data_IF_762828653570
#
_entry.id   IF_762828653570
#
_cell.length_a   1.000
_cell.length_b   1.000
_cell.length_c   1.000
_cell.angle_alpha   90.00
_cell.angle_beta   90.00
_cell.angle_gamma   90.00
#
_symmetry.space_group_name_H-M   'P 1'
#
loop_
_entity.id
_entity.type
_entity.pdbx_description
1 polymer ?
#
# COMPACT_ATOMS: atom_id res chain seq x y z
N UNK A 1 45.52 -8.20 19.12
CA UNK A 1 46.22 -9.00 17.76
C UNK A 1 45.36 -10.06 17.24
N UNK A 2 44.91 -9.95 16.64
CA UNK A 2 43.23 -10.68 16.11
C UNK A 2 43.69 -11.15 14.60
N UNK A 3 44.57 -11.93 14.43
CA UNK A 3 44.69 -12.70 13.18
C UNK A 3 43.39 -13.46 12.43
N UNK A 4 42.36 -13.05 11.50
CA UNK A 4 41.03 -13.35 10.78
C UNK A 4 42.18 -14.36 9.63
N UNK A 5 41.59 -15.21 9.87
CA UNK A 5 41.73 -16.31 8.62
C UNK A 5 41.42 -15.98 8.08
N UNK A 6 41.79 -15.49 6.13
CA UNK A 6 40.77 -15.41 5.40
C UNK A 6 40.71 -16.67 4.44
N UNK A 7 39.61 -17.59 4.19
CA UNK A 7 39.73 -18.60 3.98
C UNK A 7 39.66 -18.23 2.11
N UNK A 8 40.59 -18.74 1.35
CA UNK A 8 41.32 -18.74 0.23
C UNK A 8 39.81 -19.17 -0.90
N UNK A 9 38.92 -18.34 -1.48
CA UNK A 9 37.86 -19.34 -2.63
C UNK A 9 38.54 -19.45 -3.52
N UNK A 10 38.78 -20.64 -3.74
CA UNK A 10 38.90 -21.00 -5.28
C UNK A 10 37.82 -21.03 -5.84
N UNK A 11 37.81 -20.58 -7.06
CA UNK A 11 36.26 -20.33 -8.16
C UNK A 11 36.39 -21.60 -8.92
N UNK A 12 35.30 -22.38 -8.21
CA UNK A 12 34.76 -23.95 -9.78
C UNK A 12 34.50 -23.33 -10.81
N UNK A 13 35.58 -23.65 -12.04
CA UNK A 13 35.91 -23.81 -13.25
C UNK A 13 35.26 -24.24 -13.46
N UNK A 14 34.12 -24.27 -13.95
CA UNK A 14 32.85 -24.92 -15.04
C UNK A 14 33.47 -25.20 -16.35
N UNK A 15 34.17 -26.53 -16.56
CA UNK A 15 34.85 -26.95 -17.99
C UNK A 15 33.50 -27.50 -18.93
N UNK A 16 32.52 -26.25 -19.96
CA UNK A 16 31.84 -27.32 -20.36
C UNK A 16 32.59 -28.41 -21.29
N UNK A 17 32.38 -29.59 -21.29
CA UNK A 17 32.66 -31.11 -21.80
C UNK A 17 32.09 -30.56 -23.46
N UNK A 18 32.83 -29.93 -24.67
CA UNK A 18 32.68 -30.04 -25.64
C UNK A 18 32.42 -31.36 -26.27
N UNK A 19 31.30 -32.22 -25.85
CA UNK A 19 31.17 -33.90 -26.81
C UNK A 19 30.47 -32.86 -27.97
N UNK A 20 31.19 -32.99 -28.98
CA UNK A 20 30.35 -33.06 -30.06
C UNK A 20 29.17 -34.21 -30.56
N UNK A 21 28.03 -34.06 -29.49
CA UNK A 21 26.59 -34.54 -29.24
C UNK A 21 26.50 -33.31 -31.31
N UNK A 22 26.45 -34.27 -32.37
CA UNK A 22 25.89 -33.90 -33.73
C UNK A 22 24.89 -34.09 -33.87
N UNK A 23 24.02 -34.63 -32.95
CA UNK A 23 22.58 -34.14 -33.36
C UNK A 23 22.16 -32.82 -32.65
N UNK A 24 21.71 -31.74 -33.85
CA UNK A 24 21.57 -30.35 -34.15
C UNK A 24 20.22 -30.44 -32.75
N UNK A 25 20.28 -30.09 -31.95
CA UNK A 25 18.96 -30.06 -30.94
C UNK A 25 17.93 -29.17 -31.45
N UNK A 26 17.02 -29.13 -31.96
CA UNK A 26 16.10 -28.16 -32.63
C UNK A 26 15.07 -27.56 -31.93
N UNK A 27 15.27 -26.57 -30.86
CA UNK A 27 14.51 -25.80 -30.17
C UNK A 27 13.13 -25.38 -30.70
N UNK A 28 12.04 -25.25 -30.31
CA UNK A 28 10.83 -24.51 -30.85
C UNK A 28 11.00 -22.95 -30.26
N UNK A 29 10.30 -21.85 -31.14
CA UNK A 29 10.67 -20.63 -30.47
C UNK A 29 9.09 -20.73 -30.25
N UNK A 30 8.82 -19.57 -28.82
CA UNK A 30 7.99 -19.50 -28.50
C UNK A 30 7.01 -18.08 -28.76
N UNK A 31 8.07 -17.80 -29.91
CA UNK A 31 6.90 -16.28 -30.44
C UNK A 31 6.59 -15.19 -29.84
N UNK A 32 7.36 -14.81 -28.63
CA UNK A 32 6.78 -14.12 -27.84
C UNK A 32 7.24 -12.50 -28.60
N UNK A 33 6.30 -11.33 -28.26
CA UNK A 33 6.27 -10.08 -28.70
C UNK A 33 7.37 -9.08 -27.96
N UNK A 34 8.29 -8.49 -28.85
CA UNK A 34 9.23 -7.46 -28.36
C UNK A 34 8.70 -6.81 -27.16
N UNK A 35 9.65 -6.29 -25.88
CA UNK A 35 9.22 -4.90 -25.46
C UNK A 35 8.66 -3.89 -25.94
N UNK A 36 7.61 -3.52 -25.10
CA UNK A 36 6.95 -2.45 -25.48
C UNK A 36 8.34 -0.69 -25.25
N UNK A 37 8.86 -1.10 -24.09
CA UNK A 37 9.98 -0.30 -24.26
C UNK A 37 11.46 -0.81 -24.94
N UNK A 38 11.80 0.56 -26.12
CA UNK A 38 12.89 0.16 -26.38
C UNK A 38 13.97 0.99 -25.62
N UNK A 39 15.64 0.85 -25.93
CA UNK A 39 16.69 1.13 -25.35
C UNK A 39 16.60 2.64 -25.38
N UNK A 40 16.59 3.15 -26.73
CA UNK A 40 16.66 4.65 -26.82
C UNK A 40 15.01 5.75 -26.35
N UNK A 41 14.32 4.19 -26.21
CA UNK A 41 13.03 4.87 -25.73
C UNK A 41 13.28 5.35 -24.00
N UNK A 42 13.88 4.16 -23.51
CA UNK A 42 14.51 4.22 -21.94
C UNK A 42 15.54 5.58 -21.58
N UNK A 43 16.11 5.21 -22.30
CA UNK A 43 17.40 6.92 -22.40
C UNK A 43 16.78 8.10 -22.82
N UNK A 44 15.48 8.28 -23.21
CA UNK A 44 14.88 9.25 -23.73
C UNK A 44 14.48 9.82 -22.86
N UNK A 45 14.16 9.32 -21.51
CA UNK A 45 12.86 9.38 -20.32
C UNK A 45 13.84 10.94 -19.63
N UNK A 46 13.61 12.38 -19.31
CA UNK A 46 13.90 13.20 -18.96
C UNK A 46 12.90 13.83 -17.17
N UNK A 47 12.94 13.91 -17.00
CA UNK A 47 12.88 14.52 -15.63
C UNK A 47 12.53 16.27 -15.27
N UNK A 48 11.55 16.99 -15.45
CA UNK A 48 12.15 18.30 -15.28
C UNK A 48 11.75 18.53 -13.94
N UNK A 49 10.93 18.02 -13.11
CA UNK A 49 10.46 17.73 -11.86
C UNK A 49 11.89 17.65 -10.87
N UNK A 50 13.27 17.15 -10.93
CA UNK A 50 14.28 17.35 -10.61
C UNK A 50 14.43 19.04 -10.04
N UNK A 51 14.05 19.92 -10.15
CA UNK A 51 14.17 21.23 -9.42
C UNK A 51 14.43 21.65 -8.11
N UNK A 52 15.32 22.49 -7.62
CA UNK A 52 15.05 22.43 -6.44
C UNK A 52 13.77 23.36 -5.75
N UNK A 53 13.36 24.30 -6.81
CA UNK A 53 11.84 24.78 -6.37
C UNK A 53 10.62 23.75 -6.06
N UNK A 54 10.64 22.77 -7.14
CA UNK A 54 9.59 21.89 -6.64
C UNK A 54 9.82 20.62 -5.24
N UNK A 55 11.13 20.78 -5.24
CA UNK A 55 11.21 20.38 -3.82
C UNK A 55 10.79 21.37 -2.54
N UNK A 56 11.42 22.51 -2.99
CA UNK A 56 10.54 23.55 -1.70
C UNK A 56 8.67 23.59 -1.96
N UNK A 57 8.60 23.19 -2.88
CA UNK A 57 6.91 23.33 -2.89
C UNK A 57 6.66 22.19 -2.42
N UNK A 58 6.88 21.22 -2.29
CA UNK A 58 6.41 19.87 -2.07
C UNK A 58 6.90 19.90 -0.14
N UNK A 59 7.85 20.63 -0.06
CA UNK A 59 8.09 20.54 1.41
C UNK A 59 7.00 21.67 2.22
N UNK A 60 6.96 22.70 1.24
CA UNK A 60 5.45 23.39 1.82
C UNK A 60 4.33 22.67 2.35
N UNK A 61 3.68 22.20 0.78
CA UNK A 61 2.52 21.59 0.95
C UNK A 61 2.52 20.49 2.29
N UNK A 62 3.87 19.73 2.12
CA UNK A 62 3.73 18.92 2.70
C UNK A 62 3.76 19.28 4.57
N UNK A 63 4.45 19.94 4.75
CA UNK A 63 3.71 21.03 5.87
C UNK A 63 2.34 21.77 5.97
N UNK A 64 2.22 22.03 5.09
CA UNK A 64 0.20 22.00 5.26
C UNK A 64 -0.63 21.08 5.30
N UNK A 65 -0.33 19.76 5.23
CA UNK A 65 -0.74 18.62 4.86
C UNK A 65 -0.71 18.43 6.44
N UNK A 66 0.66 18.10 7.10
CA UNK A 66 1.11 18.71 8.77
C UNK A 66 -0.05 18.61 9.52
N UNK A 67 0.10 20.43 9.38
CA UNK A 67 -1.17 21.02 9.49
C UNK A 67 -2.56 20.94 9.86
N UNK A 68 -2.89 20.00 8.38
CA UNK A 68 -4.52 19.85 8.10
C UNK A 68 -4.74 18.29 9.13
N UNK A 69 -3.98 17.50 9.46
CA UNK A 69 -3.94 16.52 10.28
C UNK A 69 -3.70 16.72 11.55
N UNK A 70 -3.11 17.23 11.64
CA UNK A 70 -3.46 18.14 13.62
C UNK A 70 -4.54 18.98 13.46
N UNK A 71 -5.16 19.61 13.00
CA UNK A 71 -6.36 20.42 13.10
C UNK A 71 -7.33 18.92 13.09
N UNK A 72 -7.65 18.49 12.29
CA UNK A 72 -8.76 17.30 12.23
C UNK A 72 -8.35 16.83 13.52
N UNK A 73 -7.21 15.73 13.78
CA UNK A 73 -7.22 15.27 15.17
C UNK A 73 -8.03 15.89 16.21
N UNK A 74 -7.33 17.45 16.16
CA UNK A 74 -8.20 17.97 17.78
C UNK A 74 -9.66 18.08 17.37
N UNK A 75 -10.78 17.81 16.24
CA UNK A 75 -11.49 18.08 16.16
C UNK A 75 -12.90 16.63 16.47
N UNK A 76 -12.31 16.11 17.33
CA UNK A 76 -12.86 14.54 18.23
C UNK A 76 -13.85 14.58 17.27
N UNK A 77 -13.65 14.00 15.99
CA UNK A 77 -14.71 14.21 14.77
C UNK A 77 -13.63 12.51 14.13
N UNK A 78 -13.72 11.41 14.52
CA UNK A 78 -12.88 10.08 14.05
C UNK A 78 -13.35 9.76 12.25
N UNK A 79 -15.06 10.07 12.20
CA UNK A 79 -14.79 9.60 10.88
C UNK A 79 -13.82 10.52 9.40
N UNK A 80 -14.24 12.20 9.96
CA UNK A 80 -13.46 12.51 9.22
C UNK A 80 -11.58 12.50 9.13
N UNK A 81 -11.50 12.40 10.56
CA UNK A 81 -9.75 11.64 10.60
C UNK A 81 -9.36 10.46 9.63
N UNK A 82 -10.47 9.52 9.52
CA UNK A 82 -10.54 8.27 8.74
C UNK A 82 -10.41 8.93 7.33
N UNK A 83 -11.50 9.74 6.77
CA UNK A 83 -11.73 9.67 5.92
C UNK A 83 -10.19 10.56 5.00
N UNK A 84 -9.51 11.48 6.34
CA UNK A 84 -7.93 11.81 5.40
C UNK A 84 -7.02 10.90 5.47
N UNK A 85 -7.30 9.80 6.61
CA UNK A 85 -5.95 8.86 6.38
C UNK A 85 -6.21 8.10 4.44
N UNK A 86 -7.63 7.60 4.70
CA UNK A 86 -7.72 6.95 3.19
C UNK A 86 -7.34 7.64 1.97
N UNK A 87 -7.85 9.16 2.03
CA UNK A 87 -7.21 10.06 1.10
C UNK A 87 -5.80 10.02 0.55
N UNK A 88 -5.25 10.19 2.02
CA UNK A 88 -3.69 9.92 2.00
C UNK A 88 -2.99 8.50 1.45
N UNK A 89 -3.32 7.50 1.99
CA UNK A 89 -3.35 6.31 1.32
C UNK A 89 -3.23 5.96 -0.25
N UNK A 90 -4.75 6.94 -0.74
CA UNK A 90 -5.21 6.48 -1.96
C UNK A 90 -4.10 7.46 -3.00
N UNK A 91 -3.70 8.57 -2.45
CA UNK A 91 -3.00 9.36 -3.49
C UNK A 91 -1.65 9.32 -3.12
N UNK A 92 -1.22 7.53 -2.06
CA UNK A 92 0.42 7.67 -2.25
C UNK A 92 1.39 8.18 -1.00
N UNK A 93 0.32 9.52 -0.54
CA UNK A 93 1.44 10.37 0.19
C UNK A 93 1.36 9.83 1.80
N UNK A 94 1.16 8.52 1.93
CA UNK A 94 0.62 8.07 3.47
C UNK A 94 2.04 8.25 3.98
N UNK A 95 3.24 7.81 3.26
CA UNK A 95 4.57 7.43 3.83
C UNK A 95 5.25 8.72 4.89
N UNK A 96 4.48 9.93 4.10
CA UNK A 96 5.38 11.18 4.67
C UNK A 96 4.54 11.37 6.19
N UNK A 97 3.65 10.86 6.33
CA UNK A 97 2.75 11.11 7.64
C UNK A 97 2.65 10.04 8.42
N UNK A 98 3.40 8.89 8.28
CA UNK A 98 3.17 7.71 9.06
C UNK A 98 3.12 7.46 10.25
N UNK A 99 3.97 8.63 11.58
CA UNK A 99 3.68 8.98 12.81
C UNK A 99 2.42 9.17 12.76
N UNK A 100 1.90 10.42 12.50
CA UNK A 100 0.81 11.16 12.64
C UNK A 100 -0.60 10.23 12.25
N UNK A 101 -0.86 8.87 10.87
CA UNK A 101 -1.46 8.41 10.80
C UNK A 101 -1.55 7.45 11.91
N UNK A 102 -0.45 6.75 12.44
CA UNK A 102 -0.31 5.56 13.66
C UNK A 102 -0.46 6.27 14.67
N UNK A 103 -0.94 7.38 14.99
CA UNK A 103 -1.25 8.25 16.31
C UNK A 103 -2.85 8.32 16.18
N UNK A 104 -3.35 8.37 15.11
CA UNK A 104 -4.63 9.07 14.89
C UNK A 104 -5.55 7.52 14.99
N UNK A 105 -4.75 6.32 14.36
CA UNK A 105 -5.17 5.32 14.49
C UNK A 105 -5.15 4.41 15.76
N UNK A 106 -4.24 4.74 16.48
CA UNK A 106 -4.11 4.14 17.88
C UNK A 106 -5.29 4.68 18.88
N UNK A 107 -5.51 6.43 18.57
CA UNK A 107 -6.56 6.81 19.24
C UNK A 107 -7.85 6.59 18.77
N UNK A 108 -8.43 6.32 18.04
CA UNK A 108 -9.61 5.56 17.15
C UNK A 108 -9.61 4.30 18.14
N UNK A 109 -8.77 3.39 17.84
CA UNK A 109 -8.75 2.24 18.20
C UNK A 109 -9.15 2.12 19.87
N UNK A 110 -8.80 2.56 20.61
CA UNK A 110 -8.42 3.26 21.94
C UNK A 110 -9.58 3.58 22.56
N UNK A 111 -10.39 4.38 21.63
CA UNK A 111 -11.84 4.92 21.88
C UNK A 111 -12.97 3.88 22.01
N UNK A 112 -13.73 4.16 23.10
CA UNK A 112 -14.89 3.56 23.35
C UNK A 112 -16.15 4.13 23.25
N UNK A 113 -15.91 5.14 22.56
CA UNK A 113 -17.25 5.77 21.99
C UNK A 113 -17.75 5.42 20.35
N UNK A 114 -18.94 4.37 20.82
CA UNK A 114 -18.69 4.25 19.18
C UNK A 114 -20.09 4.99 18.54
N UNK A 115 -20.75 5.77 19.15
CA UNK A 115 -21.55 6.47 18.80
C UNK A 115 -21.91 7.20 17.60
N UNK A 116 -20.55 7.42 17.40
CA UNK A 116 -20.19 7.83 15.77
C UNK A 116 -20.25 7.06 14.38
N UNK A 117 -19.99 5.94 14.68
CA UNK A 117 -20.06 4.65 13.86
C UNK A 117 -21.60 4.32 14.18
N UNK A 118 -22.81 4.73 14.77
CA UNK A 118 -24.18 4.21 14.95
C UNK A 118 -24.88 4.31 13.74
N UNK A 119 -24.99 2.38 13.39
CA UNK A 119 -26.37 2.66 11.71
C UNK A 119 -25.09 3.26 10.74
N UNK A 120 -23.60 3.58 10.73
CA UNK A 120 -23.03 4.12 9.70
C UNK A 120 -22.38 2.70 9.32
N UNK A 121 -22.59 2.08 8.29
CA UNK A 121 -22.28 0.83 7.43
C UNK A 121 -20.67 1.79 6.68
N UNK A 122 -20.78 2.66 6.38
CA UNK A 122 -19.22 3.55 5.64
C UNK A 122 -18.57 3.18 6.74
N UNK A 123 -18.79 4.46 7.71
CA UNK A 123 -18.07 4.64 8.70
C UNK A 123 -17.52 3.53 9.78
N UNK A 124 -17.84 2.49 10.05
CA UNK A 124 -17.70 1.34 10.34
C UNK A 124 -16.88 0.25 9.63
N UNK A 125 -17.25 0.55 8.04
CA UNK A 125 -16.49 -0.26 7.41
C UNK A 125 -15.02 0.23 6.90
N UNK A 126 -14.93 1.60 6.78
CA UNK A 126 -13.81 2.34 6.90
C UNK A 126 -12.74 2.30 8.04
N UNK A 127 -13.24 2.27 9.27
CA UNK A 127 -12.35 1.92 10.64
C UNK A 127 -11.59 0.83 10.89
N UNK A 128 -12.97 -0.42 9.77
CA UNK A 128 -12.96 -1.85 10.10
C UNK A 128 -11.50 -1.93 9.38
N UNK A 129 -11.94 -1.58 8.25
CA UNK A 129 -10.53 -1.71 6.82
C UNK A 129 -8.86 -1.28 7.74
N UNK A 130 -9.18 0.07 7.55
CA UNK A 130 -8.12 1.06 8.39
C UNK A 130 -7.30 0.32 8.95
N UNK A 131 -7.75 0.07 10.21
CA UNK A 131 -7.17 -0.46 11.57
C UNK A 131 -6.42 -1.73 11.09
N UNK A 132 -7.34 -2.63 10.49
CA UNK A 132 -6.91 -4.05 10.36
C UNK A 132 -5.81 -3.85 9.34
N UNK A 133 -5.75 -2.91 8.27
CA UNK A 133 -4.36 -2.63 7.30
C UNK A 133 -3.20 -2.03 8.31
N UNK A 134 -3.15 -1.55 9.26
CA UNK A 134 -2.23 -1.02 10.08
C UNK A 134 -2.21 -1.85 11.29
N UNK A 135 -2.39 -3.05 11.28
CA UNK A 135 -1.94 -4.42 12.39
C UNK A 135 -3.00 -4.59 13.63
N UNK A 136 -3.89 -3.10 13.64
CA UNK A 136 -4.83 -3.89 14.65
C UNK A 136 -5.72 -4.77 14.58
N UNK A 137 -6.02 -5.68 16.04
CA UNK A 137 -6.64 -6.88 15.63
C UNK A 137 -8.25 -6.44 16.11
N UNK A 138 -9.05 -6.14 15.21
CA UNK A 138 -10.47 -5.98 14.88
C UNK A 138 -10.71 -7.38 14.98
N UNK A 139 -12.05 -6.92 16.01
CA UNK A 139 -12.71 -8.31 16.25
C UNK A 139 -14.10 -8.65 14.88
N UNK A 140 -14.43 -9.52 14.23
CA UNK A 140 -15.19 -9.99 13.27
C UNK A 140 -17.14 -9.84 14.38
N UNK A 141 -16.74 -9.53 15.43
CA UNK A 141 -18.43 -9.51 15.84
C UNK A 141 -19.13 -8.08 15.98
N UNK A 142 -20.21 -8.18 15.24
CA UNK A 142 -21.32 -6.82 15.18
C UNK A 142 -20.62 -5.63 14.36
N UNK A 143 -19.33 -5.75 14.14
CA UNK A 143 -19.06 -4.57 13.15
C UNK A 143 -19.35 -5.07 11.28
N UNK A 144 -18.77 -6.23 11.20
CA UNK A 144 -19.04 -7.04 10.44
C UNK A 144 -20.39 -7.22 9.92
N UNK A 145 -21.26 -7.49 11.12
CA UNK A 145 -22.51 -8.28 11.13
C UNK A 145 -23.59 -7.12 10.30
N UNK A 146 -23.50 -5.96 10.15
CA UNK A 146 -23.67 -4.55 9.39
C UNK A 146 -24.16 -5.49 7.90
N UNK A 147 -23.15 -5.81 7.91
CA UNK A 147 -23.00 -6.22 5.99
C UNK A 147 -23.85 -7.13 5.72
N UNK A 148 -24.50 -7.94 6.97
CA UNK A 148 -25.47 -9.56 6.80
C UNK A 148 -26.58 -9.22 6.59
N UNK A 149 -27.42 -8.16 7.70
CA UNK A 149 -28.50 -7.67 7.89
C UNK A 149 -29.07 -7.01 6.48
N UNK A 150 -28.32 -5.50 6.12
CA UNK A 150 -28.13 -5.18 5.20
C UNK A 150 -28.57 -5.97 3.77
N UNK A 151 -28.02 -6.79 3.35
CA UNK A 151 -28.11 -7.52 2.21
C UNK A 151 -29.14 -8.34 2.76
N UNK A 152 -29.47 -9.14 3.58
CA UNK A 152 -30.90 -9.98 3.94
C UNK A 152 -31.72 -8.81 4.15
N UNK A 153 -32.38 -7.79 4.20
CA UNK A 153 -33.40 -6.88 4.41
C UNK A 153 -33.81 -6.57 3.11
N UNK A 154 -32.76 -6.50 2.07
CA UNK A 154 -32.92 -6.10 1.09
C UNK A 154 -32.87 -6.73 0.05
N UNK A 155 -33.06 -7.99 0.20
CA UNK A 155 -33.06 -9.14 -0.91
C UNK A 155 -34.24 -10.62 -0.77
N UNK A 156 -34.90 -9.90 -0.45
CA UNK A 156 -36.64 -10.73 -0.37
C UNK A 156 -38.05 -10.10 -0.78
N UNK A 157 -37.72 -9.11 -1.17
CA UNK A 157 -38.81 -8.48 -2.34
C UNK A 157 -37.71 -8.16 -3.97
N UNK A 158 -37.92 -8.32 -5.15
CA UNK A 158 -39.15 -9.86 -5.96
C UNK A 158 -37.91 -10.81 -6.64
N UNK A 159 -38.45 -12.02 -6.83
CA UNK A 159 -38.03 -12.52 -7.65
C UNK A 159 -39.12 -13.87 -6.90
N UNK A 160 -40.33 -13.48 -7.84
CA UNK A 160 -41.20 -14.93 -8.38
C UNK A 160 -42.60 -13.90 -8.33
N UNK A 161 -43.04 -13.75 -10.18
CA UNK A 161 -44.00 -13.69 -10.54
C UNK A 161 -44.31 -12.94 -11.68
#
# INVERSE_FOLDING_TARGET
>A
ATTTRMSEYKPAQCFASAQPDTAAVVRRSANYQPSIWDHDFLHSFSCNFTGESYKKQAENLKGKVKTMINEVSVTNRPLDQLELIENLQRLGLAYHFETEIKNILHNIYNNKDDKWKNENLYATSLEFRLLRQHGYNVSQGNECICFTTSLTLSGTHDLNT
#
